data_IF_512392808717
#
_entry.id   IF_512392808717
#
_cell.length_a   1.000
_cell.length_b   1.000
_cell.length_c   1.000
_cell.angle_alpha   90.00
_cell.angle_beta   90.00
_cell.angle_gamma   90.00
#
_symmetry.space_group_name_H-M   'P 1'
#
loop_
_entity.id
_entity.type
_entity.pdbx_description
1 polymer ?
#
# COMPACT_ATOMS: atom_id res chain seq x y z
N UNK A 1 8.92 17.31 77.84
CA UNK A 1 10.68 17.87 77.20
C UNK A 1 10.63 17.42 75.01
N UNK A 2 9.76 19.17 75.17
CA UNK A 2 10.47 19.93 74.74
C UNK A 2 11.90 20.03 73.39
N UNK A 3 12.01 20.20 72.50
CA UNK A 3 12.75 20.85 72.07
C UNK A 3 13.64 20.43 70.87
N UNK A 4 13.24 20.66 69.54
CA UNK A 4 14.03 20.99 68.19
C UNK A 4 13.72 21.91 67.02
N UNK A 5 14.06 23.02 67.14
CA UNK A 5 14.02 23.55 65.76
C UNK A 5 14.37 23.72 64.50
N UNK A 6 14.03 23.91 63.40
CA UNK A 6 14.52 24.27 62.05
C UNK A 6 15.87 23.65 61.39
N UNK A 7 15.66 23.93 59.93
CA UNK A 7 15.67 25.08 59.33
C UNK A 7 15.07 24.64 57.79
N UNK A 8 14.05 25.98 57.17
CA UNK A 8 14.17 25.87 55.47
C UNK A 8 15.19 25.83 54.97
N UNK A 9 14.81 25.28 53.48
CA UNK A 9 15.19 25.36 52.40
C UNK A 9 14.98 25.26 51.17
N UNK A 10 14.70 26.45 50.48
CA UNK A 10 14.00 26.16 49.57
C UNK A 10 15.07 26.14 48.56
N UNK A 11 14.64 25.05 47.10
CA UNK A 11 15.75 25.35 46.34
C UNK A 11 15.02 24.99 44.89
N UNK A 12 15.29 25.96 44.08
CA UNK A 12 14.71 26.81 42.89
C UNK A 12 15.24 25.61 41.63
N UNK A 13 14.36 26.03 40.79
CA UNK A 13 14.78 25.80 38.89
C UNK A 13 15.62 24.80 38.74
N UNK A 14 15.18 23.69 38.14
CA UNK A 14 15.70 22.62 37.29
C UNK A 14 14.61 22.45 36.03
N UNK A 15 14.69 23.40 35.15
CA UNK A 15 14.01 23.34 33.58
C UNK A 15 15.05 22.77 33.25
N UNK A 16 14.76 21.42 32.69
CA UNK A 16 15.71 20.72 31.58
C UNK A 16 13.91 19.68 30.94
N UNK A 17 13.60 20.65 30.49
CA UNK A 17 12.56 19.84 29.12
C UNK A 17 13.64 19.92 27.95
N UNK A 18 14.65 18.66 27.74
CA UNK A 18 15.29 17.95 26.51
C UNK A 18 14.20 18.02 25.46
N UNK A 19 14.92 18.26 24.19
CA UNK A 19 13.87 18.20 23.31
C UNK A 19 12.79 17.67 23.23
N UNK A 20 11.51 17.78 22.37
CA UNK A 20 11.17 17.55 21.77
C UNK A 20 11.26 17.37 20.19
N UNK A 21 11.55 15.66 20.10
CA UNK A 21 11.32 15.18 18.63
C UNK A 21 10.85 15.61 18.08
N UNK A 22 10.90 15.76 16.78
CA UNK A 22 11.09 15.66 15.23
C UNK A 22 9.64 15.45 14.86
N UNK A 23 9.19 16.03 15.59
CA UNK A 23 7.59 16.53 14.73
C UNK A 23 7.41 17.18 14.25
N UNK A 24 7.64 16.71 12.33
CA UNK A 24 7.58 17.41 11.56
C UNK A 24 7.75 17.12 10.21
N UNK A 25 7.98 15.66 9.77
CA UNK A 25 8.75 15.01 8.21
C UNK A 25 7.90 13.98 8.53
N UNK A 26 6.66 13.72 9.01
CA UNK A 26 6.31 12.45 8.61
C UNK A 26 4.44 13.34 8.30
N UNK A 27 3.98 13.56 7.04
CA UNK A 27 2.39 12.89 6.81
C UNK A 27 2.02 13.15 5.51
N UNK A 28 2.79 13.78 4.09
CA UNK A 28 1.93 13.64 2.75
C UNK A 28 2.47 12.46 2.08
N UNK A 29 3.86 12.12 2.16
CA UNK A 29 4.53 10.89 1.83
C UNK A 29 4.03 9.55 2.50
N UNK A 30 3.53 9.87 3.65
CA UNK A 30 3.68 8.23 4.40
C UNK A 30 1.53 8.35 4.21
N UNK A 31 1.34 9.17 4.83
CA UNK A 31 -0.38 8.91 4.11
C UNK A 31 -0.54 8.40 2.52
N UNK A 32 0.39 9.04 1.87
CA UNK A 32 0.02 8.37 0.11
C UNK A 32 0.10 7.09 0.14
N UNK A 33 1.89 6.57 0.95
CA UNK A 33 2.16 5.10 0.62
C UNK A 33 1.30 4.63 1.33
N UNK A 34 0.66 4.75 2.64
CA UNK A 34 -0.57 3.82 2.85
C UNK A 34 -1.57 4.26 2.31
N UNK A 35 -1.88 4.85 1.43
CA UNK A 35 -3.22 4.85 0.63
C UNK A 35 -2.69 3.90 -0.32
N UNK A 36 -1.74 3.99 -0.85
CA UNK A 36 -0.80 3.06 -2.25
C UNK A 36 -1.11 1.32 -1.69
N UNK A 37 -0.29 1.38 -0.67
CA UNK A 37 -0.27 0.20 0.46
C UNK A 37 -1.68 -0.54 0.41
N UNK A 38 -2.90 0.33 0.70
CA UNK A 38 -4.24 0.06 0.85
C UNK A 38 -4.84 -0.23 -0.27
N UNK A 39 -4.69 0.34 -1.13
CA UNK A 39 -5.20 0.07 -2.63
C UNK A 39 -4.94 -0.93 -3.17
N UNK A 40 -3.47 -1.30 -3.00
CA UNK A 40 -3.00 -2.64 -3.29
C UNK A 40 -3.54 -3.97 -3.17
N UNK A 41 -3.49 -3.41 -1.83
CA UNK A 41 -4.15 -5.30 -0.87
C UNK A 41 -5.53 -4.94 -1.55
N UNK A 42 -6.18 -3.98 -1.57
CA UNK A 42 -8.21 -3.76 -2.17
C UNK A 42 -8.07 -4.27 -3.78
N UNK A 43 -7.00 -4.06 -4.42
CA UNK A 43 -7.18 -4.73 -5.65
C UNK A 43 -7.04 -5.86 -5.84
N UNK A 44 -5.92 -6.92 -4.93
CA UNK A 44 -5.76 -8.34 -4.44
C UNK A 44 -7.04 -9.13 -4.23
N UNK A 45 -7.70 -8.16 -3.26
CA UNK A 45 -8.95 -8.92 -2.81
C UNK A 45 -10.10 -9.11 -3.76
N UNK A 46 -10.21 -7.52 -4.29
CA UNK A 46 -11.19 -7.35 -5.96
C UNK A 46 -11.04 -8.64 -6.85
N UNK A 47 -9.75 -8.67 -6.77
CA UNK A 47 -9.28 -9.80 -8.04
C UNK A 47 -9.70 -11.44 -7.83
N UNK A 48 -9.48 -11.55 -6.42
CA UNK A 48 -9.42 -13.02 -5.90
C UNK A 48 -11.05 -12.93 -6.24
N UNK A 49 -11.76 -11.83 -6.13
CA UNK A 49 -13.68 -12.36 -6.25
C UNK A 49 -13.58 -12.72 -7.50
N UNK A 50 -12.87 -11.57 -8.37
CA UNK A 50 -13.38 -11.83 -10.25
C UNK A 50 -12.57 -13.31 -10.27
N UNK A 51 -11.48 -13.42 -10.11
CA UNK A 51 -11.29 -15.40 -10.21
C UNK A 51 -12.49 -15.90 -9.94
N UNK A 52 -13.08 -15.91 -8.70
CA UNK A 52 -14.07 -16.93 -7.98
C UNK A 52 -15.21 -16.74 -9.22
N UNK A 53 -15.31 -15.39 -9.09
CA UNK A 53 -16.47 -15.18 -10.40
C UNK A 53 -16.05 -15.58 -11.60
N UNK A 54 -15.16 -15.87 -12.64
CA UNK A 54 -14.26 -16.54 -13.84
C UNK A 54 -14.27 -18.10 -13.51
N UNK A 55 -15.03 -18.67 -12.17
CA UNK A 55 -14.88 -20.23 -12.08
C UNK A 55 -13.04 -20.56 -11.70
N UNK A 56 -12.35 -19.86 -11.11
CA UNK A 56 -10.84 -20.06 -11.19
C UNK A 56 -10.92 -20.04 -9.52
N UNK A 57 -9.69 -21.14 -8.82
CA UNK A 57 -9.27 -20.54 -7.68
C UNK A 57 -8.90 -19.41 -7.57
N UNK A 58 -8.66 -18.95 -6.11
CA UNK A 58 -8.36 -17.88 -5.99
C UNK A 58 -6.43 -17.73 -5.63
N UNK A 59 -5.89 -16.71 -6.83
CA UNK A 59 -4.41 -17.05 -6.15
C UNK A 59 -3.70 -16.98 -5.28
N UNK A 60 -2.92 -17.37 -4.32
CA UNK A 60 -2.45 -17.00 -2.97
C UNK A 60 -1.49 -15.95 -3.58
N UNK A 61 -1.40 -14.88 -2.67
CA UNK A 61 -0.63 -13.75 -2.61
C UNK A 61 0.87 -14.11 -2.35
N UNK A 62 1.17 -13.52 -3.40
CA UNK A 62 3.25 -14.30 -2.97
C UNK A 62 3.72 -12.93 -2.41
N UNK A 63 4.90 -13.47 -1.34
CA UNK A 63 5.51 -12.37 -0.76
C UNK A 63 5.77 -11.40 -2.13
N UNK A 64 6.97 -11.73 -2.89
CA UNK A 64 7.40 -10.65 -3.74
C UNK A 64 5.71 -9.70 -4.55
N UNK A 65 4.46 -9.82 -4.11
CA UNK A 65 3.31 -9.32 -4.92
C UNK A 65 3.14 -8.35 -3.65
N UNK A 66 3.43 -8.96 -2.57
CA UNK A 66 3.10 -8.51 -1.56
C UNK A 66 3.59 -7.36 -0.58
N UNK A 67 4.97 -7.22 -1.18
CA UNK A 67 5.83 -6.30 -0.47
C UNK A 67 6.26 -5.02 -2.04
N UNK A 68 5.94 -5.44 -2.42
CA UNK A 68 5.48 -4.22 -4.25
C UNK A 68 5.58 -2.71 -3.53
N UNK A 69 4.42 -2.39 -2.53
CA UNK A 69 4.38 -1.08 -2.37
C UNK A 69 5.59 -0.67 -1.52
N UNK A 70 6.40 -1.65 -0.59
CA UNK A 70 7.77 -1.05 0.22
C UNK A 70 8.60 -0.82 -0.66
N UNK A 71 9.06 -1.74 -1.77
CA UNK A 71 9.81 -1.77 -2.46
C UNK A 71 10.31 -0.75 -3.36
N UNK A 72 8.23 -0.19 -3.99
CA UNK A 72 8.57 0.44 -5.47
C UNK A 72 8.95 2.29 -4.37
N UNK A 73 8.61 2.54 -3.20
CA UNK A 73 8.90 3.10 -2.63
C UNK A 73 9.66 3.97 -2.35
N UNK A 74 11.06 2.73 -1.77
CA UNK A 74 12.52 2.59 -1.06
C UNK A 74 12.89 3.05 -2.44
N UNK A 75 12.62 2.25 -4.07
CA UNK A 75 13.10 2.71 -5.12
C UNK A 75 12.81 4.60 -5.56
N UNK A 76 11.72 5.27 -5.40
CA UNK A 76 11.87 6.38 -5.43
C UNK A 76 11.30 7.03 -6.74
N UNK A 77 11.79 7.81 -7.15
CA UNK A 77 11.33 9.06 -8.37
C UNK A 77 10.40 8.57 -9.18
N UNK A 78 10.58 8.10 -10.77
CA UNK A 78 9.76 8.59 -11.91
C UNK A 78 9.45 6.93 -11.77
N UNK A 79 9.90 6.09 -11.32
CA UNK A 79 9.48 4.35 -10.88
C UNK A 79 7.94 4.44 -10.05
N UNK A 80 8.09 5.11 -8.74
CA UNK A 80 7.35 5.50 -8.14
C UNK A 80 6.13 6.13 -8.40
N UNK A 81 6.55 7.46 -9.11
CA UNK A 81 5.21 8.07 -9.70
C UNK A 81 4.44 7.41 -10.86
N UNK A 82 5.22 6.44 -12.00
CA UNK A 82 4.57 5.37 -12.88
C UNK A 82 3.66 4.27 -12.02
N UNK A 83 4.25 3.93 -10.75
CA UNK A 83 3.64 2.33 -10.09
C UNK A 83 2.38 2.90 -9.65
N UNK A 84 2.44 4.84 -8.82
CA UNK A 84 1.62 5.08 -7.79
C UNK A 84 0.50 4.90 -8.70
N UNK A 85 0.40 6.19 -10.56
CA UNK A 85 -0.50 6.04 -11.40
C UNK A 85 -1.22 4.95 -11.73
N UNK A 86 -0.02 4.05 -12.09
CA UNK A 86 -0.73 2.43 -12.69
C UNK A 86 -1.54 1.83 -11.87
N UNK A 87 -1.18 1.93 -10.26
CA UNK A 87 -1.93 1.26 -9.65
C UNK A 87 -3.59 1.95 -9.60
N UNK A 88 -3.63 3.14 -9.39
CA UNK A 88 -4.67 4.09 -9.71
C UNK A 88 -5.69 3.50 -10.69
N UNK A 89 -5.04 3.36 -12.07
CA UNK A 89 -5.52 3.24 -13.18
C UNK A 89 -6.58 1.72 -13.07
N UNK A 90 -5.75 0.90 -12.52
CA UNK A 90 -5.88 -0.61 -12.12
C UNK A 90 -7.12 -0.69 -11.63
N UNK A 91 -7.25 0.41 -10.19
CA UNK A 91 -8.27 0.00 -9.03
C UNK A 91 -9.21 1.17 -10.15
N UNK A 92 -9.54 1.88 -11.44
CA UNK A 92 -10.81 2.60 -11.77
C UNK A 92 -10.81 1.18 -12.71
N UNK A 93 -10.13 0.72 -13.57
CA UNK A 93 -10.55 -0.90 -14.17
C UNK A 93 -11.45 -1.57 -13.51
N UNK A 94 -10.89 -2.19 -12.70
CA UNK A 94 -10.97 -2.95 -11.60
C UNK A 94 -12.77 -3.10 -11.42
N UNK A 95 -12.78 -1.76 -10.55
CA UNK A 95 -13.93 -0.88 -10.07
C UNK A 95 -15.14 -1.03 -11.51
N UNK A 96 -14.40 -0.47 -12.47
CA UNK A 96 -15.58 -0.42 -13.72
C UNK A 96 -16.27 -2.01 -14.35
N UNK A 97 -15.36 -2.53 -14.46
CA UNK A 97 -15.15 -4.22 -14.58
C UNK A 97 -16.01 -4.94 -13.81
N UNK A 98 -15.78 -4.78 -12.31
CA UNK A 98 -16.37 -5.69 -11.17
C UNK A 98 -18.31 -5.29 -11.56
N UNK A 99 -18.32 -3.46 -11.23
CA UNK A 99 -19.54 -3.02 -11.49
C UNK A 99 -20.43 -3.66 -12.79
N UNK A 100 -19.89 -3.85 -13.82
CA UNK A 100 -20.62 -4.46 -14.94
C UNK A 100 -20.80 -5.97 -14.94
N UNK A 101 -19.69 -6.61 -14.37
CA UNK A 101 -19.70 -8.40 -14.17
C UNK A 101 -21.26 -8.44 -13.37
N UNK A 102 -21.23 -7.62 -12.26
CA UNK A 102 -22.26 -7.51 -11.40
C UNK A 102 -24.06 -7.48 -12.02
N UNK A 103 -23.93 -6.30 -12.80
CA UNK A 103 -25.17 -5.85 -13.63
C UNK A 103 -25.56 -7.06 -14.33
N UNK A 104 -24.48 -8.08 -15.15
CA UNK A 104 -24.65 -8.82 -15.95
C UNK A 104 -25.38 -9.85 -15.44
N UNK A 105 -24.82 -10.26 -13.99
CA UNK A 105 -24.86 -11.31 -13.58
C UNK A 105 -26.18 -11.48 -12.63
N UNK A 106 -26.84 -9.87 -12.21
CA UNK A 106 -28.02 -9.89 -12.02
C UNK A 106 -29.27 -9.75 -12.82
N UNK A 107 -29.03 -10.03 -14.16
CA UNK A 107 -29.94 -10.07 -14.74
C UNK A 107 -29.90 -11.63 -15.61
N UNK A 108 -29.33 -12.37 -14.86
CA UNK A 108 -29.09 -13.53 -14.77
C UNK A 108 -28.61 -14.11 -16.15
N UNK A 109 -27.56 -13.01 -16.55
CA UNK A 109 -26.65 -13.54 -18.22
C UNK A 109 -24.81 -14.32 -17.24
N UNK A 110 -24.94 -14.98 -17.82
CA UNK A 110 -23.58 -15.89 -17.25
C UNK A 110 -22.76 -15.04 -17.42
N UNK A 111 -21.84 -14.17 -16.28
CA UNK A 111 -20.87 -13.46 -16.75
C UNK A 111 -19.07 -14.25 -16.95
N UNK A 112 -18.92 -15.38 -16.68
CA UNK A 112 -17.67 -15.82 -16.71
C UNK A 112 -16.84 -15.48 -17.10
N UNK A 113 -16.96 -15.74 -18.37
CA UNK A 113 -15.99 -15.52 -19.85
C UNK A 113 -15.67 -14.18 -19.75
N UNK A 114 -16.48 -12.87 -19.23
CA UNK A 114 -16.20 -11.55 -18.90
C UNK A 114 -15.37 -11.51 -17.93
N UNK A 115 -15.94 -12.30 -16.76
CA UNK A 115 -14.78 -12.61 -15.56
C UNK A 115 -13.44 -12.63 -15.69
N UNK A 116 -13.61 -13.77 -16.57
CA UNK A 116 -12.26 -14.55 -17.07
C UNK A 116 -10.95 -13.45 -17.59
N UNK A 117 -11.57 -12.70 -18.49
CA UNK A 117 -10.89 -11.65 -19.50
C UNK A 117 -10.02 -10.58 -18.49
N UNK A 118 -11.19 -9.67 -17.51
CA UNK A 118 -10.79 -9.12 -16.21
C UNK A 118 -9.51 -9.78 -15.51
N UNK A 119 -10.17 -10.95 -14.97
CA UNK A 119 -8.92 -11.47 -14.91
C UNK A 119 -7.72 -11.37 -15.10
N UNK A 120 -7.44 -12.10 -16.44
CA UNK A 120 -6.45 -11.90 -16.93
C UNK A 120 -5.42 -10.49 -17.53
N UNK A 121 -6.34 -9.77 -17.61
CA UNK A 121 -5.95 -8.14 -17.89
C UNK A 121 -5.19 -8.20 -16.38
N UNK A 122 -5.85 -7.61 -15.42
CA UNK A 122 -5.41 -7.55 -14.32
C UNK A 122 -4.00 -8.76 -13.61
N UNK A 123 -4.06 -9.71 -14.25
CA UNK A 123 -2.69 -10.10 -13.75
C UNK A 123 -1.79 -9.69 -14.75
N UNK A 124 -2.05 -9.61 -15.85
CA UNK A 124 -0.71 -8.46 -16.88
C UNK A 124 -0.20 -7.10 -16.67
N UNK A 125 -1.57 -6.65 -15.96
CA UNK A 125 -1.43 -5.43 -15.67
C UNK A 125 -0.41 -5.20 -14.38
N UNK A 126 -0.97 -6.15 -13.33
CA UNK A 126 -0.24 -6.50 -12.07
C UNK A 126 1.50 -6.81 -12.81
N UNK A 127 1.21 -7.62 -13.21
CA UNK A 127 3.30 -8.06 -13.96
C UNK A 127 3.78 -7.21 -14.14
N UNK A 128 3.17 -6.25 -14.82
CA UNK A 128 3.79 -5.12 -15.49
C UNK A 128 4.19 -4.14 -14.50
N UNK A 129 3.49 -3.52 -13.50
CA UNK A 129 4.28 -3.08 -12.46
C UNK A 129 5.17 -3.55 -11.90
N UNK A 130 5.02 -4.84 -11.17
CA UNK A 130 5.94 -5.70 -11.13
C UNK A 130 7.69 -5.43 -11.44
N UNK A 131 7.68 -5.59 -12.72
CA UNK A 131 8.78 -4.87 -13.81
C UNK A 131 9.53 -3.82 -13.25
N UNK A 132 9.13 -2.50 -12.81
CA UNK A 132 8.88 -1.55 -12.08
C UNK A 132 10.04 -1.56 -11.20
N UNK A 133 10.01 -2.38 -10.39
CA UNK A 133 10.72 -2.59 -8.83
C UNK A 133 12.35 -3.05 -9.49
N UNK A 134 13.57 -2.30 -9.02
CA UNK A 134 14.56 -2.40 -9.56
C UNK A 134 14.95 -3.57 -9.17
N UNK A 135 15.65 -4.28 -10.24
CA UNK A 135 16.28 -5.60 -10.13
C UNK A 135 17.82 -5.40 -10.02
N UNK A 136 18.13 -6.45 -9.00
CA UNK A 136 19.38 -6.97 -8.45
C UNK A 136 20.37 -6.39 -9.49
N UNK A 137 19.74 -6.84 -10.86
CA UNK A 137 21.20 -6.30 -11.78
C UNK A 137 21.10 -5.07 -12.57
N UNK A 138 20.09 -4.22 -11.76
CA UNK A 138 20.57 -2.62 -11.80
C UNK A 138 20.94 -1.76 -11.05
N UNK A 139 21.08 -2.65 -9.63
CA UNK A 139 22.04 -2.13 -8.61
C UNK A 139 23.53 -2.45 -8.71
N UNK A 140 23.91 -3.57 -10.01
CA UNK A 140 25.26 -4.08 -10.17
C UNK A 140 26.08 -3.01 -11.56
N UNK A 141 25.86 -1.56 -11.17
CA UNK A 141 26.47 -0.86 -12.69
C UNK A 141 26.99 0.42 -11.63
N UNK A 142 28.05 -0.08 -10.97
CA UNK A 142 29.12 0.87 -10.61
C UNK A 142 29.83 1.56 -12.19
N UNK A 143 29.99 2.41 -12.27
CA UNK A 143 30.97 3.25 -13.55
C UNK A 143 31.96 3.60 -13.02
#
# INVERSE_FOLDING_TARGET
MNGTMAPFSSASAGSASGPLAGAGRASFGQASVSSMGMKWSALHDAAGIVATLAGMPPEPMRPEVRNFPAVIRDAGGWRREQAEQGVEDLAVIMEAGIGALLAVHARGIDSRAAALSLWTEFQSARAALLELVPQARDMRRPF
#
